data_IF_039451241241
#
_entry.id   IF_039451241241
#
_cell.length_a   1.000
_cell.length_b   1.000
_cell.length_c   1.000
_cell.angle_alpha   90.00
_cell.angle_beta   90.00
_cell.angle_gamma   90.00
#
_symmetry.space_group_name_H-M   'P 1'
#
loop_
_entity.id
_entity.type
_entity.pdbx_description
1 polymer ?
#
# COMPACT_ATOMS: atom_id res chain seq x y z
N UNK A 1 -5.54 9.54 16.55
CA UNK A 1 -6.42 8.70 15.16
C UNK A 1 -7.24 7.78 15.82
N UNK A 2 -8.47 7.62 15.39
CA UNK A 2 -9.39 6.47 15.89
C UNK A 2 -9.98 5.73 14.35
N UNK A 3 -9.84 6.09 13.45
CA UNK A 3 -9.73 5.70 12.16
C UNK A 3 -8.96 4.79 11.27
N UNK A 4 -8.71 4.04 10.96
CA UNK A 4 -7.50 3.44 9.92
C UNK A 4 -8.39 2.77 8.64
N UNK A 5 -8.02 3.39 8.01
CA UNK A 5 -8.29 2.86 6.21
C UNK A 5 -6.51 1.89 5.59
N UNK A 6 -7.46 0.69 6.04
CA UNK A 6 -5.90 -0.39 5.25
C UNK A 6 -6.68 -0.52 3.72
N UNK A 7 -5.87 -0.13 2.73
CA UNK A 7 -6.19 0.06 1.29
C UNK A 7 -5.35 -0.21 0.82
N UNK A 8 -5.42 -1.72 -0.59
CA UNK A 8 -4.55 -2.29 -0.98
C UNK A 8 -4.74 -1.87 -2.67
N UNK A 9 -4.41 -1.53 -3.36
CA UNK A 9 -4.22 -1.40 -4.77
C UNK A 9 -4.24 -2.67 -6.09
N UNK A 10 -5.14 -3.10 -6.75
CA UNK A 10 -5.82 -4.34 -7.42
C UNK A 10 -4.41 -4.36 -8.64
N UNK A 11 -3.80 -4.96 -8.29
CA UNK A 11 -3.18 -5.30 -9.66
C UNK A 11 -1.99 -3.92 -10.44
N UNK A 12 -1.55 -3.19 -9.05
CA UNK A 12 -1.01 -1.75 -8.98
C UNK A 12 -0.12 -2.06 -10.57
N UNK A 13 0.98 -2.50 -10.27
CA UNK A 13 2.14 -2.81 -11.46
C UNK A 13 1.76 -2.99 -12.89
N UNK A 14 0.72 -4.07 -13.30
CA UNK A 14 -0.16 -4.43 -14.08
C UNK A 14 -0.86 -3.59 -14.69
N UNK A 15 -1.53 -2.61 -13.81
CA UNK A 15 -2.58 -1.34 -14.04
C UNK A 15 -1.53 -0.44 -14.26
N UNK A 16 -0.33 0.36 -14.70
CA UNK A 16 -0.15 1.41 -14.95
C UNK A 16 -0.54 1.91 -16.35
N UNK A 17 -0.68 2.46 -16.36
CA UNK A 17 -1.04 3.32 -17.93
C UNK A 17 0.27 4.02 -18.52
N UNK A 18 0.62 3.77 -19.58
CA UNK A 18 2.20 4.23 -20.00
C UNK A 18 1.65 5.63 -20.47
N UNK A 19 0.71 6.53 -20.47
CA UNK A 19 0.73 7.67 -20.96
C UNK A 19 0.35 8.56 -20.08
N UNK A 20 -0.03 8.07 -19.07
CA UNK A 20 -0.13 9.02 -17.68
C UNK A 20 1.60 8.73 -17.31
N UNK A 21 1.77 7.65 -17.10
CA UNK A 21 3.10 7.77 -16.84
C UNK A 21 3.98 8.67 -17.26
N UNK A 22 4.29 8.82 -18.85
CA UNK A 22 5.07 9.16 -19.58
C UNK A 22 4.87 10.68 -19.77
N UNK A 23 3.54 11.07 -19.36
CA UNK A 23 2.68 12.65 -19.10
C UNK A 23 3.25 13.13 -18.04
N UNK A 24 3.61 12.05 -16.74
CA UNK A 24 3.89 12.53 -15.66
C UNK A 24 5.41 13.26 -15.37
N UNK A 25 6.41 12.36 -15.98
CA UNK A 25 7.76 11.97 -16.27
C UNK A 25 7.82 13.34 -16.91
N UNK A 26 7.23 13.51 -18.34
CA UNK A 26 7.64 14.88 -19.10
C UNK A 26 7.12 16.28 -18.17
N UNK A 27 6.49 15.98 -17.32
CA UNK A 27 6.09 17.10 -16.50
C UNK A 27 7.98 17.67 -15.76
N UNK A 28 8.33 16.56 -15.29
CA UNK A 28 9.69 17.11 -14.51
C UNK A 28 10.97 16.86 -15.75
N UNK A 29 11.21 16.13 -16.65
CA UNK A 29 12.27 16.11 -17.45
C UNK A 29 11.94 16.54 -18.89
N UNK A 30 12.53 17.28 -19.11
CA UNK A 30 12.84 18.10 -20.49
C UNK A 30 12.97 17.75 -21.57
N UNK A 31 14.22 17.24 -21.30
CA UNK A 31 14.83 15.77 -22.24
C UNK A 31 14.60 14.86 -22.69
N UNK A 32 13.89 14.90 -24.16
CA UNK A 32 13.04 13.71 -25.00
C UNK A 32 13.95 12.79 -24.99
N UNK A 33 15.13 12.52 -25.22
CA UNK A 33 15.95 11.28 -25.30
C UNK A 33 15.71 10.27 -23.89
N UNK A 34 15.43 10.83 -23.07
CA UNK A 34 15.30 10.08 -21.65
C UNK A 34 14.03 9.73 -21.70
N UNK A 35 13.30 10.42 -21.84
CA UNK A 35 11.49 10.23 -22.35
C UNK A 35 11.52 9.04 -23.24
N UNK A 36 12.17 9.09 -24.89
CA UNK A 36 12.06 8.45 -24.97
C UNK A 36 12.82 6.66 -24.93
N UNK A 37 13.69 7.10 -24.42
CA UNK A 37 14.42 5.30 -23.40
C UNK A 37 12.91 4.99 -22.43
N UNK A 38 12.65 5.51 -21.59
CA UNK A 38 11.49 5.22 -20.86
C UNK A 38 10.87 4.31 -21.18
N UNK A 39 9.95 5.31 -22.67
CA UNK A 39 8.91 4.94 -23.64
C UNK A 39 9.35 3.10 -24.06
N UNK A 40 10.33 3.24 -24.55
CA UNK A 40 11.15 1.57 -25.58
C UNK A 40 11.68 0.84 -23.97
N UNK A 41 11.11 1.12 -22.62
CA UNK A 41 11.51 0.37 -21.51
C UNK A 41 10.14 -0.39 -21.38
N UNK A 42 9.02 0.70 -21.48
CA UNK A 42 7.78 0.48 -21.09
C UNK A 42 7.59 -0.90 -21.89
N UNK A 43 7.63 -0.38 -23.45
CA UNK A 43 7.12 -0.96 -24.84
C UNK A 43 7.77 -2.75 -24.60
N UNK A 44 9.41 -2.83 -23.91
CA UNK A 44 9.89 -3.54 -24.72
C UNK A 44 9.08 -5.13 -23.79
N UNK A 45 7.99 -4.60 -22.72
CA UNK A 45 7.28 -5.84 -22.37
C UNK A 45 7.81 -6.83 -21.41
N UNK A 46 7.02 -7.55 -20.97
CA UNK A 46 7.39 -9.07 -20.02
C UNK A 46 8.09 -9.94 -21.08
N UNK A 47 9.44 -10.36 -20.69
CA UNK A 47 9.57 -12.40 -21.57
C UNK A 47 9.60 -13.45 -20.70
N UNK A 48 8.16 -13.68 -21.00
CA UNK A 48 7.68 -14.83 -20.43
C UNK A 48 7.38 -15.77 -21.36
N UNK A 49 8.69 -17.32 -21.11
CA UNK A 49 8.88 -18.11 -21.91
C UNK A 49 9.07 -17.93 -22.94
N UNK A 50 10.24 -17.14 -23.35
CA UNK A 50 10.79 -16.44 -24.89
C UNK A 50 9.91 -15.90 -25.99
N UNK A 51 8.72 -15.37 -25.25
CA UNK A 51 7.89 -14.72 -26.36
C UNK A 51 7.63 -13.14 -25.72
N UNK A 52 8.11 -12.32 -26.58
CA UNK A 52 7.62 -10.93 -25.91
C UNK A 52 6.39 -10.84 -26.49
N UNK A 53 5.89 -10.35 -25.26
CA UNK A 53 4.17 -9.50 -25.87
C UNK A 53 4.46 -8.03 -25.66
N UNK A 54 3.90 -7.14 -26.45
CA UNK A 54 4.21 -5.53 -26.36
C UNK A 54 3.02 -6.10 -25.51
N UNK A 55 3.33 -4.70 -24.26
CA UNK A 55 2.05 -4.44 -23.43
C UNK A 55 2.01 -2.92 -23.65
N UNK A 56 0.35 -2.44 -23.33
CA UNK A 56 -0.16 -0.87 -23.57
C UNK A 56 0.21 -0.45 -21.81
N UNK A 57 -0.04 -1.63 -20.97
CA UNK A 57 -0.23 -1.05 -19.87
C UNK A 57 0.84 -2.24 -18.63
N UNK A 58 0.88 -1.78 -17.42
CA UNK A 58 2.12 -2.53 -16.57
C UNK A 58 3.34 -1.81 -16.92
N UNK A 59 4.41 -2.50 -15.86
CA UNK A 59 5.93 -2.13 -15.50
C UNK A 59 6.24 -4.02 -16.11
N UNK A 60 7.63 -3.74 -16.56
CA UNK A 60 8.32 -4.98 -16.48
C UNK A 60 8.34 -5.67 -15.18
N UNK A 61 7.98 -7.19 -15.16
CA UNK A 61 8.29 -7.27 -13.63
C UNK A 61 9.26 -7.81 -13.54
N UNK A 62 9.96 -7.48 -12.54
CA UNK A 62 11.42 -7.68 -11.81
C UNK A 62 12.57 -6.36 -12.87
N UNK A 63 12.03 -5.34 -13.50
CA UNK A 63 12.74 -4.45 -14.48
C UNK A 63 13.24 -3.86 -12.69
N UNK A 64 14.56 -3.47 -12.84
CA UNK A 64 15.29 -2.35 -11.38
C UNK A 64 14.85 -1.19 -11.92
N UNK A 65 14.14 -0.83 -12.90
CA UNK A 65 13.20 0.82 -13.16
C UNK A 65 11.85 0.90 -12.29
N UNK A 66 11.10 -0.79 -12.44
CA UNK A 66 9.98 -0.46 -12.17
C UNK A 66 9.21 -0.17 -10.78
N UNK A 67 10.16 -0.14 -10.14
CA UNK A 67 9.90 0.05 -8.55
C UNK A 67 9.85 2.24 -8.51
N UNK A 68 10.88 2.44 -9.14
CA UNK A 68 10.80 4.38 -9.58
C UNK A 68 9.99 5.09 -10.43
N UNK A 69 9.53 4.19 -11.46
CA UNK A 69 8.35 4.55 -12.22
C UNK A 69 7.36 4.40 -11.46
N UNK A 70 6.66 2.86 -10.61
CA UNK A 70 5.68 2.81 -9.75
C UNK A 70 5.56 4.15 -8.95
N UNK A 71 6.81 4.06 -8.02
CA UNK A 71 6.60 5.63 -7.09
C UNK A 71 6.39 6.91 -7.88
N UNK A 72 6.75 7.37 -8.81
CA UNK A 72 6.47 8.74 -10.01
C UNK A 72 5.19 8.15 -10.29
N UNK A 73 4.50 7.47 -10.56
CA UNK A 73 3.05 7.13 -10.75
C UNK A 73 2.15 7.51 -9.74
N UNK A 74 2.45 7.08 -8.45
CA UNK A 74 1.30 7.14 -7.03
C UNK A 74 2.05 8.32 -6.72
N UNK A 75 3.05 8.91 -6.79
CA UNK A 75 3.30 10.44 -6.27
C UNK A 75 2.27 11.28 -6.96
N UNK A 76 1.67 11.51 -8.11
CA UNK A 76 0.96 12.22 -9.07
C UNK A 76 -0.29 11.39 -8.64
N UNK A 77 -0.76 10.21 -9.08
CA UNK A 77 -2.18 9.98 -8.94
C UNK A 77 -2.50 10.07 -7.45
N UNK A 78 -2.04 10.08 -6.29
CA UNK A 78 -1.87 9.63 -5.41
C UNK A 78 -1.87 10.83 -4.31
N UNK A 79 -0.46 10.58 -3.94
CA UNK A 79 0.44 11.48 -2.90
C UNK A 79 -0.14 13.58 -3.09
N UNK A 80 -0.03 13.61 -4.23
CA UNK A 80 -0.35 15.20 -4.43
C UNK A 80 -1.71 15.31 -4.35
N UNK A 81 -2.92 14.45 -4.60
CA UNK A 81 -3.80 14.92 -4.49
C UNK A 81 -4.47 14.39 -2.66
N UNK A 82 -3.45 13.42 -1.75
CA UNK A 82 -3.87 13.19 -0.66
C UNK A 82 -3.19 14.11 0.09
N UNK A 83 -2.55 15.47 -0.02
CA UNK A 83 -1.84 16.65 0.37
C UNK A 83 -2.73 17.18 0.22
N UNK A 84 -3.66 17.53 -0.87
CA UNK A 84 -4.63 18.59 -0.80
C UNK A 84 -5.74 18.33 -0.80
N UNK A 85 -5.89 16.92 -0.57
CA UNK A 85 -7.40 16.62 0.05
C UNK A 85 -7.20 16.90 1.92
N UNK A 86 -6.77 16.19 2.58
CA UNK A 86 -6.23 16.78 3.96
C UNK A 86 -6.35 17.65 4.12
N UNK A 87 -5.69 19.41 3.46
CA UNK A 87 -5.47 20.23 3.43
C UNK A 87 -7.24 21.18 3.70
N UNK A 88 -7.48 20.72 2.52
CA UNK A 88 -8.52 21.12 2.34
C UNK A 88 -9.82 20.55 2.62
N UNK A 89 -9.99 19.38 2.64
CA UNK A 89 -11.87 18.77 2.97
C UNK A 89 -11.54 17.85 4.11
N UNK A 90 -10.49 17.61 4.82
CA UNK A 90 -10.46 16.37 6.52
C UNK A 90 -11.21 17.88 7.43
N UNK A 91 -11.87 17.28 8.47
CA UNK A 91 -12.21 18.07 9.83
C UNK A 91 -11.26 18.06 10.67
N UNK A 92 -10.42 16.63 10.78
CA UNK A 92 -9.34 16.58 12.26
C UNK A 92 -8.06 16.26 10.77
N UNK A 93 -7.37 15.55 12.12
CA UNK A 93 -5.92 15.08 11.77
C UNK A 93 -6.01 14.00 11.00
N UNK A 94 -5.33 13.82 9.73
CA UNK A 94 -5.03 12.75 8.99
C UNK A 94 -3.75 12.44 8.66
N UNK A 95 -3.30 10.92 8.48
CA UNK A 95 -1.91 10.72 8.88
C UNK A 95 -2.22 9.48 7.45
N UNK A 96 -1.05 10.08 6.29
CA UNK A 96 -0.91 9.07 5.53
C UNK A 96 0.61 8.52 5.26
N UNK A 97 0.68 7.17 5.32
CA UNK A 97 1.47 6.11 5.62
C UNK A 97 1.99 5.83 4.01
N UNK A 98 2.91 5.67 3.03
CA UNK A 98 2.86 5.17 1.72
C UNK A 98 4.60 4.40 1.75
N UNK A 99 4.51 3.02 1.51
CA UNK A 99 5.88 2.41 0.84
C UNK A 99 5.41 1.83 -0.52
N UNK A 100 5.65 1.78 -1.21
CA UNK A 100 5.62 1.50 -2.82
C UNK A 100 3.88 1.53 -3.12
N UNK A 101 3.42 1.07 -3.50
CA UNK A 101 1.77 0.32 -3.63
C UNK A 101 0.98 -0.16 -1.79
N UNK A 102 1.65 -0.50 -0.90
CA UNK A 102 1.23 -0.23 0.24
C UNK A 102 0.93 0.86 0.85
N UNK A 103 -0.10 0.89 1.40
CA UNK A 103 -0.36 1.96 1.99
C UNK A 103 -1.53 2.13 3.15
N UNK A 104 -1.75 2.59 4.03
CA UNK A 104 -2.78 3.19 5.29
C UNK A 104 -2.54 4.64 5.63
N UNK A 105 -3.98 5.32 6.00
CA UNK A 105 -4.35 6.46 6.61
C UNK A 105 -5.23 6.14 7.04
N UNK A 106 -4.53 6.97 8.46
CA UNK A 106 -5.59 7.43 9.70
C UNK A 106 -5.90 8.36 10.13
N UNK A 107 -7.08 8.40 10.69
CA UNK A 107 -8.23 9.46 10.65
C UNK A 107 -9.00 9.30 11.98
N UNK A 108 -8.69 10.70 12.17
CA UNK A 108 -9.38 11.12 13.61
C UNK A 108 -10.92 10.86 13.72
N UNK A 109 -11.78 10.97 12.97
CA UNK A 109 -12.94 10.91 12.48
C UNK A 109 -13.54 10.17 11.28
N UNK A 110 -14.80 9.13 11.85
CA UNK A 110 -15.62 8.11 10.97
C UNK A 110 -15.65 9.01 9.34
N UNK A 111 -16.58 9.88 9.48
CA UNK A 111 -17.08 10.42 8.35
C UNK A 111 -15.70 10.77 7.78
N UNK A 112 -14.83 11.47 8.08
CA UNK A 112 -13.50 11.66 7.25
C UNK A 112 -13.12 10.37 6.61
N UNK A 113 -12.97 9.53 6.92
CA UNK A 113 -12.32 8.25 6.33
C UNK A 113 -13.41 7.67 5.55
N UNK A 114 -14.78 7.73 5.53
CA UNK A 114 -16.01 7.21 4.60
C UNK A 114 -15.86 8.14 3.36
N UNK A 115 -15.67 9.39 3.67
CA UNK A 115 -16.10 10.37 2.30
C UNK A 115 -14.36 10.46 1.77
N UNK A 116 -13.50 9.99 2.02
CA UNK A 116 -12.23 9.85 1.78
C UNK A 116 -12.19 8.73 0.89
N UNK A 117 -12.70 7.20 1.29
CA UNK A 117 -12.34 6.35 0.43
C UNK A 117 -13.33 6.08 -0.61
N UNK A 118 -14.80 7.09 -0.32
CA UNK A 118 -15.27 7.06 -1.38
C UNK A 118 -14.57 8.10 -2.95
N UNK A 119 -14.01 9.37 -2.66
CA UNK A 119 -13.15 9.92 -3.07
C UNK A 119 -11.39 9.51 -3.85
N UNK A 120 -11.27 8.59 -2.98
CA UNK A 120 -10.06 7.69 -3.44
C UNK A 120 -10.62 6.66 -3.96
N UNK A 121 -11.47 5.99 -4.66
CA UNK A 121 -11.72 4.86 -5.77
C UNK A 121 -12.13 6.17 -6.90
N UNK A 122 -13.00 7.26 -6.75
CA UNK A 122 -12.95 8.12 -7.71
C UNK A 122 -11.87 8.45 -8.18
N UNK A 123 -10.71 9.07 -7.39
CA UNK A 123 -9.59 9.24 -8.03
C UNK A 123 -8.87 8.22 -8.95
N UNK A 124 -8.75 6.77 -7.88
CA UNK A 124 -7.54 6.02 -8.77
C UNK A 124 -8.23 5.31 -10.12
N UNK A 125 -9.88 5.63 -10.53
CA UNK A 125 -10.17 5.08 -11.64
C UNK A 125 -9.50 6.11 -12.90
N UNK A 126 -9.36 7.06 -12.14
CA UNK A 126 -8.96 8.40 -13.38
C UNK A 126 -7.56 7.71 -13.77
N UNK A 127 -6.87 7.34 -13.33
CA UNK A 127 -5.99 6.45 -14.03
C UNK A 127 -5.56 5.08 -13.93
N UNK A 128 -6.80 4.29 -14.19
CA UNK A 128 -6.43 3.43 -14.37
C UNK A 128 -6.39 2.21 -13.10
N UNK A 129 -6.33 2.91 -12.12
CA UNK A 129 -6.21 2.34 -10.67
C UNK A 129 -7.20 1.73 -9.95
N UNK A 130 -7.49 0.25 -9.31
CA UNK A 130 -8.73 -0.03 -8.60
C UNK A 130 -7.90 -0.12 -7.67
N UNK A 131 -9.17 -0.15 -6.37
CA UNK A 131 -8.88 -0.50 -4.69
C UNK A 131 -9.14 -2.25 -4.99
N UNK A 132 -8.73 -3.01 -4.41
CA UNK A 132 -8.84 -3.98 -4.22
C UNK A 132 -9.90 -4.49 -2.26
N UNK A 133 -11.28 -4.72 -2.95
CA UNK A 133 -12.67 -4.63 -2.24
C UNK A 133 -12.11 -5.41 -0.99
N UNK A 134 -11.86 -6.86 -1.41
CA UNK A 134 -11.77 -7.79 0.12
C UNK A 134 -10.69 -7.06 0.93
N UNK A 135 -9.79 -6.20 0.42
CA UNK A 135 -8.81 -5.81 1.27
C UNK A 135 -7.95 -5.07 1.67
N UNK A 136 -9.40 -4.02 1.16
CA UNK A 136 -9.69 -2.04 2.10
C UNK A 136 -11.04 -2.17 2.53
N UNK A 137 -10.16 -1.84 4.13
CA UNK A 137 -11.20 -1.89 5.05
C UNK A 137 -11.02 -0.57 5.85
N UNK A 138 -12.25 -0.35 6.42
CA UNK A 138 -12.26 0.99 7.77
C UNK A 138 -12.63 0.48 8.71
N UNK A 139 -11.13 0.48 9.71
CA UNK A 139 -11.46 -0.15 11.20
C UNK A 139 -11.24 1.03 12.07
N UNK A 140 -11.90 1.00 13.12
CA UNK A 140 -11.74 1.32 14.41
C UNK A 140 -10.47 1.22 15.17
N UNK A 141 -9.64 1.92 15.50
CA UNK A 141 -8.32 1.53 15.58
C UNK A 141 -7.76 3.08 16.53
N UNK A 142 -7.84 2.46 17.56
CA UNK A 142 -6.66 3.64 18.49
C UNK A 142 -6.73 3.64 19.82
N UNK A 143 -6.92 4.95 20.83
CA UNK A 143 -6.58 4.48 22.59
C UNK A 143 -8.26 4.26 22.96
N UNK A 144 -9.61 4.82 21.99
CA UNK A 144 -11.01 3.92 22.45
C UNK A 144 -11.28 3.26 21.81
N UNK A 145 -10.59 3.02 21.16
CA UNK A 145 -11.35 1.15 20.05
C UNK A 145 -11.79 0.01 21.14
N UNK A 146 -10.84 0.04 21.89
CA UNK A 146 -10.98 -1.04 23.10
C UNK A 146 -12.07 -0.78 23.91
N UNK A 147 -12.49 -0.05 24.09
CA UNK A 147 -13.52 0.52 25.12
C UNK A 147 -14.61 0.46 24.26
N UNK A 148 -14.83 1.12 23.31
CA UNK A 148 -15.91 1.54 22.46
C UNK A 148 -16.30 0.14 22.21
N UNK A 149 -15.49 -0.90 21.76
CA UNK A 149 -15.87 -2.25 21.33
C UNK A 149 -16.89 -3.14 22.66
N UNK A 150 -15.96 -3.02 23.80
CA UNK A 150 -16.67 -3.35 24.90
C UNK A 150 -17.72 -2.53 25.29
N UNK A 151 -18.25 -1.52 24.84
CA UNK A 151 -19.54 -0.73 25.11
C UNK A 151 -20.71 -1.58 24.26
N UNK A 152 -20.35 -1.68 22.87
CA UNK A 152 -21.12 -2.47 22.06
C UNK A 152 -21.22 -3.99 22.32
N UNK A 153 -20.79 -4.16 22.95
CA UNK A 153 -20.90 -6.04 23.20
C UNK A 153 -20.06 -6.46 21.94
N UNK A 154 -18.77 -6.09 21.42
CA UNK A 154 -18.36 -6.53 20.09
C UNK A 154 -16.80 -7.02 21.00
N UNK A 155 -16.92 -7.92 20.33
CA UNK A 155 -14.64 -8.06 19.91
C UNK A 155 -13.88 -7.59 20.52
N UNK A 156 -12.49 -7.86 20.38
CA UNK A 156 -11.46 -6.95 20.33
C UNK A 156 -11.20 -6.28 19.02
N UNK A 157 -10.83 -4.87 19.33
CA UNK A 157 -10.56 -4.02 18.23
C UNK A 157 -9.80 -5.15 16.81
N UNK A 158 -10.26 -4.77 15.84
CA UNK A 158 -9.78 -5.03 14.68
C UNK A 158 -8.19 -4.81 14.37
N UNK A 159 -6.97 -5.38 13.75
CA UNK A 159 -5.81 -5.15 13.65
C UNK A 159 -5.69 -4.84 12.36
N UNK A 160 -4.82 -4.38 11.96
CA UNK A 160 -4.17 -4.60 10.71
C UNK A 160 -2.53 -4.66 9.83
N UNK A 161 -2.15 -5.05 9.09
CA UNK A 161 -1.23 -5.77 8.25
C UNK A 161 -0.71 -4.36 7.84
N UNK A 162 0.73 -4.03 7.95
CA UNK A 162 1.60 -3.10 7.24
C UNK A 162 2.75 -3.02 7.29
N UNK A 163 3.69 -3.57 6.41
CA UNK A 163 5.14 -3.68 5.63
C UNK A 163 5.81 -5.02 6.48
N UNK A 164 4.66 -5.77 6.84
CA UNK A 164 5.21 -7.32 7.22
C UNK A 164 4.93 -7.50 8.86
N UNK A 165 4.13 -6.62 9.75
CA UNK A 165 3.91 -6.09 10.54
C UNK A 165 2.55 -6.26 10.73
N UNK A 166 1.67 -6.96 12.14
CA UNK A 166 0.14 -6.81 12.44
C UNK A 166 0.41 -5.79 13.60
N UNK A 167 -0.51 -4.71 13.23
CA UNK A 167 -0.64 -3.69 14.05
C UNK A 167 -2.21 -3.73 15.18
N UNK A 168 -1.81 -3.87 16.64
CA UNK A 168 -2.63 -3.91 17.50
C UNK A 168 -2.99 -2.88 18.56
N UNK A 169 -4.34 -2.62 18.83
CA UNK A 169 -4.22 -1.68 20.18
C UNK A 169 -3.74 -2.69 21.43
N UNK A 170 -2.81 -2.45 22.04
CA UNK A 170 -2.74 -2.59 23.51
C UNK A 170 -2.54 -1.51 24.65
N UNK A 171 -2.32 -2.22 25.52
CA UNK A 171 -1.99 -1.56 26.86
C UNK A 171 -0.53 -1.70 27.69
N UNK A 172 -0.16 -0.71 28.02
CA UNK A 172 1.51 -1.04 28.29
C UNK A 172 1.12 -1.73 30.18
N UNK A 173 1.80 -1.86 30.95
CA UNK A 173 2.00 -2.25 32.04
C UNK A 173 0.98 -1.45 33.28
N UNK A 174 1.34 0.27 32.89
CA UNK A 174 1.07 1.04 33.59
C UNK A 174 -0.56 1.50 33.15
N UNK A 175 -1.25 1.21 32.34
CA UNK A 175 -2.17 1.05 31.83
C UNK A 175 -2.36 1.62 30.29
N UNK A 176 -1.29 2.64 29.97
CA UNK A 176 -1.49 3.95 28.66
C UNK A 176 -1.68 2.85 27.54
N UNK A 177 -2.02 3.62 26.79
CA UNK A 177 -2.29 2.90 25.26
C UNK A 177 -1.05 2.88 24.98
N UNK A 178 -0.73 1.53 23.63
CA UNK A 178 0.13 1.49 23.10
C UNK A 178 -0.20 0.70 21.84
N UNK A 179 0.93 1.40 20.21
CA UNK A 179 0.53 -0.05 19.34
C UNK A 179 1.17 -1.09 19.22
N UNK A 180 1.14 -2.07 19.51
CA UNK A 180 1.82 -3.47 19.41
C UNK A 180 1.82 -4.05 17.58
N UNK A 181 3.34 -4.26 17.43
CA UNK A 181 4.55 -4.88 16.31
C UNK A 181 4.62 -5.29 16.35
N UNK A 182 3.59 -6.47 15.77
CA UNK A 182 4.00 -8.14 16.15
C UNK A 182 4.07 -8.80 14.08
N UNK A 183 5.38 -8.89 13.95
CA UNK A 183 5.95 -10.22 12.86
C UNK A 183 4.47 -10.65 12.55
N UNK A 184 4.07 -10.57 11.10
CA UNK A 184 2.94 -11.06 10.67
C UNK A 184 3.26 -12.72 10.85
N UNK A 185 2.09 -13.32 11.51
CA UNK A 185 2.26 -14.93 12.01
C UNK A 185 2.91 -15.68 10.76
N UNK A 186 2.37 -15.32 9.48
CA UNK A 186 2.20 -16.59 8.47
C UNK A 186 3.86 -15.97 7.61
N UNK A 187 4.58 -14.99 7.98
CA UNK A 187 5.92 -14.91 7.43
C UNK A 187 6.70 -15.41 8.71
N UNK A 188 6.65 -15.46 9.81
CA UNK A 188 7.39 -15.68 10.73
C UNK A 188 7.14 -17.53 10.63
N UNK A 189 6.17 -17.91 10.84
CA UNK A 189 6.05 -19.32 10.09
C UNK A 189 6.55 -19.89 9.10
N UNK A 190 6.32 -18.95 8.31
CA UNK A 190 7.33 -19.46 6.88
C UNK A 190 8.80 -19.83 6.77
N UNK A 191 9.11 -18.52 7.66
CA UNK A 191 10.58 -17.95 7.94
C UNK A 191 11.29 -19.63 9.14
N UNK A 192 10.86 -19.42 10.04
CA UNK A 192 11.18 -20.77 10.79
C UNK A 192 11.18 -22.02 9.91
N UNK A 193 9.91 -22.21 9.18
CA UNK A 193 9.91 -23.51 8.20
C UNK A 193 11.46 -23.39 7.68
N UNK A 194 11.36 -22.32 7.08
CA UNK A 194 13.25 -22.28 5.86
C UNK A 194 14.07 -22.36 6.76
N UNK A 195 14.53 -21.97 8.05
CA UNK A 195 15.18 -22.37 9.14
C UNK A 195 15.25 -23.82 9.45
N UNK A 196 14.47 -24.24 9.90
CA UNK A 196 14.08 -25.83 10.27
C UNK A 196 14.75 -26.97 9.29
N UNK A 197 14.46 -25.99 7.77
CA UNK A 197 14.77 -27.10 6.95
C UNK A 197 16.04 -27.10 6.48
N UNK A 198 16.75 -25.59 6.47
CA UNK A 198 18.21 -25.55 6.83
C UNK A 198 19.01 -26.22 7.44
N UNK A 199 18.75 -26.50 8.63
CA UNK A 199 19.43 -26.92 9.80
C UNK A 199 19.37 -28.48 9.78
N UNK A 200 18.22 -29.35 9.13
CA UNK A 200 18.37 -30.29 9.29
C UNK A 200 19.20 -30.77 8.25
N UNK A 201 18.93 -29.77 6.77
CA UNK A 201 20.12 -30.27 5.48
C UNK A 201 21.57 -30.39 6.53
N UNK A 202 21.93 -29.08 6.90
CA UNK A 202 23.35 -29.23 7.48
C UNK A 202 23.13 -29.97 8.88
N UNK A 203 22.36 -30.78 9.59
CA UNK A 203 22.90 -31.47 10.53
C UNK A 203 24.00 -32.81 10.34
N UNK A 204 23.79 -33.31 8.98
CA UNK A 204 24.36 -34.82 8.44
C UNK A 204 25.70 -34.34 7.65
N UNK A 205 25.87 -32.65 7.70
CA UNK A 205 27.28 -32.38 6.65
C UNK A 205 28.71 -32.19 7.41
N UNK A 206 29.47 -33.08 7.69
CA UNK A 206 30.42 -33.20 8.37
C UNK A 206 31.43 -31.86 7.89
#
# INVERSE_FOLDING_TARGET
>A
MNWVLDADIRGFFDAIDHEWLVKFIAHRIADRRVIRHIVKWLKAGVMEEAKRLATTEGTPKGGSVSPLLANIYLHYALDLWMDQWRRRRARGDVIFVRYADDFVLGFQYRSDAEKFAGELRERLRRFNLELHDDKTRLIEFGRFAAQNHKQRGQGKPATFNFLGFTHICGKTQKGRFVVWRLTMRKRLRAKLKQIKAELRRRMHQS
#
